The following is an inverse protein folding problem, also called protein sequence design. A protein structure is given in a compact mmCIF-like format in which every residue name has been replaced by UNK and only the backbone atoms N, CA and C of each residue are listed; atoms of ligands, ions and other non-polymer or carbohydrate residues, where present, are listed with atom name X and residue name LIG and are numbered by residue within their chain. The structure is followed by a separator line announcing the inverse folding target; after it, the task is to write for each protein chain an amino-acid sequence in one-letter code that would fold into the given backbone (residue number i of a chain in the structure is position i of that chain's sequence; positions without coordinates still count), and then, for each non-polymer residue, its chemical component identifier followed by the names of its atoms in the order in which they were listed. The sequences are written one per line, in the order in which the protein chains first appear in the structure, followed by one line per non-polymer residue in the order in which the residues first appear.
data_IF_491643942402
#
_entry.id   IF_491643942402
#
_cell.length_a   1.000
_cell.length_b   1.000
_cell.length_c   1.000
_cell.angle_alpha   90.00
_cell.angle_beta   90.00
_cell.angle_gamma   90.00
#
_symmetry.space_group_name_H-M   'P 1'
#
loop_
_entity.id
_entity.type
_entity.pdbx_description
1 polymer ?
#
# COMPACT_ATOMS: atom_id res chain seq x y z
N UNK A 1 -28.47 8.21 -52.73
CA UNK A 1 -28.17 9.64 -52.40
C UNK A 1 -29.69 10.22 -52.17
N UNK A 2 -29.20 10.92 -50.97
CA UNK A 2 -30.51 11.71 -50.32
C UNK A 2 -29.92 12.37 -49.27
N UNK A 3 -29.29 13.81 -49.50
CA UNK A 3 -29.01 14.52 -48.35
C UNK A 3 -30.20 15.13 -48.14
N UNK A 4 -30.21 15.44 -46.31
CA UNK A 4 -30.84 16.42 -45.75
C UNK A 4 -30.13 16.65 -44.68
N UNK A 5 -29.43 17.89 -44.53
CA UNK A 5 -28.88 18.91 -43.43
C UNK A 5 -29.86 20.21 -43.05
N UNK A 6 -30.11 20.28 -41.98
CA UNK A 6 -29.93 21.82 -41.07
C UNK A 6 -30.44 20.83 -39.32
N UNK A 7 -29.51 21.34 -38.76
CA UNK A 7 -29.27 22.10 -37.69
C UNK A 7 -30.27 22.48 -36.65
N UNK A 8 -30.13 22.28 -35.76
CA UNK A 8 -30.21 23.09 -34.42
C UNK A 8 -29.36 23.41 -33.03
N UNK A 9 -28.54 24.74 -33.47
CA UNK A 9 -27.88 25.13 -32.40
C UNK A 9 -28.71 25.99 -31.64
N UNK A 10 -28.38 26.29 -30.31
CA UNK A 10 -28.37 27.82 -29.56
C UNK A 10 -29.80 27.97 -29.03
N UNK A 11 -30.24 27.94 -27.81
CA UNK A 11 -30.62 28.59 -26.81
C UNK A 11 -30.21 29.24 -25.60
N UNK A 12 -29.46 30.73 -26.23
CA UNK A 12 -28.53 31.78 -25.57
C UNK A 12 -29.15 32.75 -24.46
N UNK A 13 -28.86 32.98 -23.55
CA UNK A 13 -28.03 33.99 -22.43
C UNK A 13 -29.87 35.08 -22.10
N UNK A 14 -29.62 35.37 -20.49
CA UNK A 14 -30.25 36.18 -19.47
C UNK A 14 -28.91 36.91 -18.98
N UNK A 15 -28.32 38.23 -19.30
CA UNK A 15 -28.14 38.75 -18.77
C UNK A 15 -28.33 39.87 -17.98
N UNK A 16 -28.46 40.16 -16.87
CA UNK A 16 -28.62 41.49 -16.03
C UNK A 16 -27.83 41.76 -15.35
N UNK A 17 -27.04 43.20 -15.67
CA UNK A 17 -25.73 43.77 -14.95
C UNK A 17 -26.40 44.53 -13.42
N UNK A 18 -25.07 44.67 -12.65
CA UNK A 18 -25.37 45.33 -12.03
C UNK A 18 -24.65 45.04 -10.33
N UNK A 19 -23.10 45.63 -10.28
CA UNK A 19 -22.70 46.76 -9.28
C UNK A 19 -22.28 45.86 -7.84
N UNK A 20 -21.34 45.86 -8.06
CA UNK A 20 -19.73 46.83 -6.94
C UNK A 20 -19.54 46.04 -5.47
N UNK A 21 -18.39 46.01 -4.69
CA UNK A 21 -17.85 46.04 -3.35
C UNK A 21 -17.87 44.76 -3.00
N UNK A 22 -16.71 44.23 -2.00
CA UNK A 22 -15.34 44.69 -1.71
C UNK A 22 -13.99 44.34 -1.93
N UNK A 23 -12.71 44.98 -2.47
CA UNK A 23 -11.18 44.71 -2.09
C UNK A 23 -11.51 45.33 -0.31
N UNK A 24 -10.42 44.15 0.16
CA UNK A 24 -9.60 44.77 0.79
C UNK A 24 -8.28 43.39 1.11
N UNK A 25 -7.03 43.59 0.86
CA UNK A 25 -6.19 42.78 0.84
C UNK A 25 -5.60 41.55 2.75
N UNK A 26 -4.52 41.08 2.43
CA UNK A 26 -4.07 40.34 3.47
C UNK A 26 -3.32 40.84 4.70
N UNK A 27 -3.18 40.06 5.80
CA UNK A 27 -1.62 40.93 5.98
C UNK A 27 -0.88 39.06 6.48
N UNK A 28 0.74 39.17 5.88
CA UNK A 28 1.34 38.50 6.11
C UNK A 28 1.55 38.39 7.76
N UNK A 29 2.22 37.24 8.29
CA UNK A 29 3.20 36.75 9.23
C UNK A 29 4.58 36.13 9.32
N UNK A 30 5.71 36.28 10.00
CA UNK A 30 6.88 35.46 9.62
C UNK A 30 7.01 34.89 10.44
N UNK A 31 7.83 33.87 10.50
CA UNK A 31 8.50 32.78 11.03
C UNK A 31 8.78 32.82 12.61
N UNK A 32 9.05 31.31 12.77
CA UNK A 32 9.97 31.34 14.10
C UNK A 32 10.10 29.59 13.75
N UNK A 33 11.75 29.24 14.10
CA UNK A 33 12.21 28.15 13.89
C UNK A 33 12.22 27.70 15.45
N UNK A 34 12.62 26.02 15.60
CA UNK A 34 13.39 25.40 16.17
C UNK A 34 12.79 24.65 17.75
N UNK A 35 13.25 23.40 17.69
CA UNK A 35 13.40 22.75 19.45
C UNK A 35 12.00 21.54 19.38
N UNK A 36 12.06 20.22 19.32
CA UNK A 36 13.35 19.81 20.48
C UNK A 36 14.03 18.21 20.19
N UNK A 37 15.37 18.50 19.66
CA UNK A 37 15.73 17.02 19.51
C UNK A 37 16.31 16.53 21.19
N UNK A 38 15.83 15.56 22.02
CA UNK A 38 16.23 15.42 23.17
C UNK A 38 16.34 13.36 22.85
N UNK A 39 17.55 13.38 22.89
CA UNK A 39 18.53 12.51 22.95
C UNK A 39 19.80 12.65 23.81
N UNK A 40 19.03 11.41 25.06
CA UNK A 40 20.12 10.93 25.89
C UNK A 40 21.75 11.30 26.23
N UNK A 41 21.43 12.32 27.47
CA UNK A 41 22.99 12.05 28.01
C UNK A 41 22.95 10.95 28.55
N UNK A 42 24.19 10.51 28.00
CA UNK A 42 25.22 9.22 28.21
C UNK A 42 25.47 9.24 30.05
N UNK A 43 24.76 8.65 30.36
CA UNK A 43 25.16 8.00 32.20
C UNK A 43 26.47 6.95 31.65
N UNK A 44 27.72 7.51 31.38
CA UNK A 44 28.76 6.18 31.52
C UNK A 44 29.37 6.18 32.91
N UNK A 45 28.57 5.44 33.90
CA UNK A 45 28.98 5.15 35.46
C UNK A 45 30.69 4.66 34.95
N UNK A 46 31.64 4.93 35.90
CA UNK A 46 33.04 4.07 35.61
C UNK A 46 32.79 2.90 37.25
N UNK A 47 32.87 1.43 36.57
CA UNK A 47 33.13 0.59 37.50
C UNK A 47 34.57 0.05 36.58
N UNK A 48 35.14 0.12 37.95
CA UNK A 48 36.73 -0.80 37.54
C UNK A 48 37.36 -2.44 37.36
N UNK A 49 37.88 -2.53 36.84
CA UNK A 49 37.84 -4.07 36.60
C UNK A 49 38.35 -5.07 37.11
N UNK A 50 37.98 -5.98 37.46
CA UNK A 50 37.57 -7.09 38.65
C UNK A 50 38.35 -8.40 38.18
N UNK A 51 39.05 -8.66 38.67
CA UNK A 51 40.27 -9.74 38.66
C UNK A 51 39.46 -11.21 38.42
N UNK A 52 39.93 -12.54 37.88
CA UNK A 52 39.11 -13.46 37.45
C UNK A 52 38.88 -14.17 38.35
N UNK A 53 37.89 -15.45 38.62
CA UNK A 53 37.50 -16.39 39.20
C UNK A 53 37.62 -17.59 37.76
N UNK A 54 38.29 -18.61 38.35
CA UNK A 54 38.62 -19.80 38.19
C UNK A 54 37.91 -20.92 37.39
N UNK A 55 38.22 -21.90 36.40
CA UNK A 55 37.93 -22.41 35.31
C UNK A 55 37.53 -23.60 36.26
N UNK A 56 35.74 -23.91 35.53
CA UNK A 56 35.10 -25.02 36.13
C UNK A 56 35.19 -25.92 34.76
N UNK A 57 35.63 -27.27 34.53
CA UNK A 57 35.12 -28.06 33.07
C UNK A 57 33.71 -28.51 33.81
N UNK A 58 33.15 -27.55 32.32
CA UNK A 58 31.88 -28.09 31.87
C UNK A 58 31.91 -29.24 31.33
N UNK A 59 31.55 -30.27 31.66
CA UNK A 59 31.40 -31.46 31.54
C UNK A 59 30.62 -31.19 29.84
N UNK A 60 31.11 -31.70 28.79
CA UNK A 60 30.03 -31.86 27.37
C UNK A 60 28.64 -32.49 27.91
N UNK A 61 27.25 -31.97 27.47
CA UNK A 61 26.50 -31.83 27.38
C UNK A 61 26.70 -33.52 26.18
N UNK A 62 25.88 -34.61 26.26
CA UNK A 62 25.39 -35.51 24.83
C UNK A 62 24.81 -34.55 23.86
N UNK A 63 25.28 -34.81 22.88
CA UNK A 63 24.82 -34.37 21.70
C UNK A 63 23.53 -34.93 21.52
N UNK A 64 23.03 -33.94 21.04
CA UNK A 64 20.71 -34.40 20.98
C UNK A 64 21.03 -35.29 19.47
N UNK A 65 20.53 -36.74 19.77
CA UNK A 65 20.65 -37.42 18.91
C UNK A 65 19.41 -36.75 17.86
N UNK A 66 19.54 -37.24 16.75
CA UNK A 66 18.66 -36.83 15.43
C UNK A 66 17.70 -37.94 15.84
N UNK A 67 16.48 -37.35 15.76
CA UNK A 67 14.86 -38.02 15.98
C UNK A 67 14.40 -37.91 14.69
N UNK A 68 14.17 -39.15 13.80
CA UNK A 68 13.96 -39.55 12.69
C UNK A 68 12.30 -39.23 12.17
N UNK A 69 11.70 -38.49 12.97
CA UNK A 69 10.55 -37.65 12.59
C UNK A 69 9.51 -36.48 12.79
N UNK A 70 11.21 -35.97 12.50
CA UNK A 70 10.64 -34.32 12.45
C UNK A 70 10.48 -34.07 10.94
N UNK A 71 9.12 -33.61 10.53
CA UNK A 71 9.18 -32.72 9.06
C UNK A 71 9.91 -31.66 9.06
N UNK A 72 10.80 -31.93 8.10
CA UNK A 72 11.66 -31.05 7.25
C UNK A 72 10.59 -29.80 6.71
N UNK A 73 10.85 -28.36 7.19
CA UNK A 73 10.15 -27.37 7.17
C UNK A 73 10.12 -26.76 5.53
N UNK A 74 9.45 -26.72 4.95
CA UNK A 74 9.22 -26.33 3.90
C UNK A 74 10.06 -25.51 3.20
N UNK A 75 11.07 -25.11 2.12
CA UNK A 75 12.08 -24.62 1.53
C UNK A 75 11.25 -22.99 1.68
N UNK A 76 12.14 -22.06 2.17
CA UNK A 76 11.38 -20.66 1.84
C UNK A 76 11.05 -20.51 0.35
N UNK A 77 9.83 -19.50 0.31
CA UNK A 77 9.63 -19.57 -1.30
C UNK A 77 10.88 -18.70 -1.87
N UNK A 78 11.20 -19.06 -2.78
CA UNK A 78 11.95 -18.53 -3.87
C UNK A 78 11.18 -16.95 -4.24
N UNK A 79 12.56 -16.34 -4.11
CA UNK A 79 12.01 -14.61 -4.51
C UNK A 79 11.66 -14.46 -6.10
N UNK A 80 9.86 -14.57 -6.83
CA UNK A 80 9.27 -14.45 -7.94
C UNK A 80 10.47 -13.88 -8.88
N UNK A 81 11.17 -13.40 -9.79
CA UNK A 81 11.72 -12.27 -10.68
C UNK A 81 10.54 -11.87 -10.69
N UNK A 82 11.09 -10.57 -11.05
CA UNK A 82 10.23 -9.56 -11.25
C UNK A 82 8.49 -9.49 -12.28
N UNK A 83 7.78 -9.31 -11.55
CA UNK A 83 6.35 -9.38 -12.04
C UNK A 83 6.37 -8.24 -13.48
N UNK A 84 6.21 -8.95 -14.66
CA UNK A 84 5.85 -8.73 -15.94
C UNK A 84 5.57 -6.56 -15.66
N UNK A 85 6.54 -5.89 -15.87
CA UNK A 85 6.16 -4.47 -16.13
C UNK A 85 5.02 -4.23 -17.09
N UNK A 86 3.72 -3.92 -17.08
CA UNK A 86 2.49 -3.21 -17.65
C UNK A 86 3.21 -2.57 -18.61
N UNK A 87 3.47 -2.85 -20.27
CA UNK A 87 3.44 -2.23 -21.17
C UNK A 87 2.83 -0.69 -21.37
N UNK A 88 2.15 -0.40 -20.94
CA UNK A 88 1.04 0.57 -20.79
C UNK A 88 1.07 1.81 -19.53
N UNK A 89 1.19 2.62 -20.45
CA UNK A 89 1.26 3.64 -19.30
C UNK A 89 0.64 3.78 -17.70
N UNK A 90 1.21 4.64 -16.51
CA UNK A 90 -0.12 4.37 -15.20
C UNK A 90 -0.86 5.43 -15.79
N UNK A 91 -1.55 6.21 -16.28
CA UNK A 91 -2.64 6.94 -17.06
C UNK A 91 -3.28 6.37 -18.06
N UNK A 92 -2.55 5.07 -19.11
CA UNK A 92 -3.34 4.67 -19.05
C UNK A 92 -4.17 3.43 -19.02
N UNK A 93 -3.57 2.55 -18.01
CA UNK A 93 -3.94 1.64 -17.22
C UNK A 93 -5.38 2.25 -16.44
N UNK A 94 -5.17 3.70 -15.78
CA UNK A 94 -6.35 4.15 -14.61
C UNK A 94 -7.72 4.32 -16.21
N UNK A 95 -7.23 5.14 -17.22
CA UNK A 95 -8.30 5.45 -18.05
C UNK A 95 -9.32 3.74 -18.61
N UNK A 96 -8.12 2.88 -18.77
CA UNK A 96 -8.60 1.38 -19.51
C UNK A 96 -8.89 0.79 -18.58
N UNK A 97 -8.94 0.65 -17.13
CA UNK A 97 -9.61 0.14 -15.81
C UNK A 97 -10.86 1.17 -15.73
N UNK A 98 -11.63 2.19 -16.05
CA UNK A 98 -12.82 3.35 -16.47
C UNK A 98 -13.16 3.07 -14.94
N UNK A 99 -14.85 2.62 -15.06
CA UNK A 99 -15.31 2.48 -14.00
C UNK A 99 -15.04 1.42 -12.69
N UNK A 100 -14.98 0.53 -13.19
CA UNK A 100 -14.39 -1.13 -12.33
C UNK A 100 -13.20 -0.47 -11.65
N UNK A 101 -12.25 0.19 -12.15
CA UNK A 101 -10.76 0.61 -11.42
C UNK A 101 -11.03 1.67 -10.13
N UNK A 102 -11.97 2.67 -10.64
CA UNK A 102 -12.49 3.86 -10.21
C UNK A 102 -13.12 2.90 -8.89
N UNK A 103 -14.44 2.44 -9.15
CA UNK A 103 -14.82 1.84 -7.70
C UNK A 103 -14.43 0.87 -6.84
N UNK A 104 -12.91 0.27 -7.81
CA UNK A 104 -12.25 -0.74 -6.97
C UNK A 104 -11.85 0.21 -6.04
N UNK A 105 -10.81 1.72 -6.48
CA UNK A 105 -9.86 2.12 -5.38
C UNK A 105 -10.74 3.20 -4.48
N UNK A 106 -12.44 3.15 -4.45
CA UNK A 106 -13.20 3.74 -3.88
C UNK A 106 -13.49 2.54 -3.09
N UNK A 107 -13.35 1.63 -2.84
CA UNK A 107 -13.59 0.25 -2.02
C UNK A 107 -12.72 0.65 -0.87
N UNK A 108 -11.14 0.60 -1.94
CA UNK A 108 -10.17 0.50 -0.99
C UNK A 108 -9.99 1.65 0.33
N UNK A 109 -10.38 2.95 -0.40
CA UNK A 109 -10.26 4.03 0.24
C UNK A 109 -11.46 4.04 1.73
N UNK A 110 -12.80 3.33 1.04
CA UNK A 110 -13.79 3.23 1.92
C UNK A 110 -13.44 2.21 3.56
N UNK A 111 -12.75 1.07 2.68
CA UNK A 111 -12.23 0.39 3.62
C UNK A 111 -10.91 0.89 4.75
N UNK A 112 -10.56 2.08 4.61
CA UNK A 112 -9.54 3.16 5.88
C UNK A 112 -8.41 3.26 4.88
N UNK A 113 -7.78 2.26 3.86
CA UNK A 113 -6.43 2.26 3.09
C UNK A 113 -6.17 4.33 2.30
N UNK A 114 -5.44 4.45 2.95
CA UNK A 114 -5.05 5.74 2.28
C UNK A 114 -4.45 5.74 1.09
N UNK A 115 -4.80 6.94 0.06
CA UNK A 115 -4.46 6.84 -1.35
C UNK A 115 -2.71 6.69 -1.48
N UNK A 116 -2.06 5.88 -2.56
CA UNK A 116 -1.29 5.69 -2.41
C UNK A 116 0.09 6.49 -3.50
N UNK A 117 -0.97 7.34 -3.26
CA UNK A 117 -0.64 7.80 -5.05
C UNK A 117 -0.29 7.16 -5.99
N UNK A 118 -0.27 5.84 -6.64
CA UNK A 118 -0.13 4.82 -7.51
C UNK A 118 -1.41 4.17 -7.71
N UNK A 119 -2.46 4.93 -8.22
CA UNK A 119 -3.21 4.32 -8.24
C UNK A 119 -3.31 2.83 -9.66
N UNK A 120 -2.70 3.55 -10.17
CA UNK A 120 -2.20 1.95 -11.49
C UNK A 120 -2.03 0.99 -11.34
N UNK A 121 -0.82 1.10 -9.98
CA UNK A 121 -0.47 -0.15 -9.52
C UNK A 121 -1.44 -0.86 -8.84
N UNK A 122 -2.62 -0.13 -8.16
CA UNK A 122 -3.88 -0.48 -7.02
C UNK A 122 -4.50 -1.65 -8.00
N UNK A 123 -4.75 -0.78 -9.34
CA UNK A 123 -5.52 -1.51 -10.06
C UNK A 123 -5.16 -2.68 -10.92
N UNK A 124 -3.55 -2.85 -10.81
CA UNK A 124 -3.01 -4.08 -11.77
C UNK A 124 -2.87 -5.02 -10.21
N UNK A 125 -3.37 -4.62 -9.23
CA UNK A 125 -2.47 -5.42 -8.25
C UNK A 125 -4.49 -6.14 -8.47
N UNK A 126 -5.44 -4.97 -8.25
CA UNK A 126 -6.87 -6.48 -8.65
C UNK A 126 -7.12 -6.98 -10.11
N UNK A 127 -6.43 -6.57 -11.07
CA UNK A 127 -6.46 -6.94 -12.03
C UNK A 127 -5.61 -8.41 -12.37
N UNK A 128 -4.66 -8.66 -11.52
CA UNK A 128 -3.70 -9.62 -11.14
C UNK A 128 -4.58 -10.90 -9.94
N UNK A 129 -5.40 -10.32 -9.21
CA UNK A 129 -6.30 -10.97 -8.28
C UNK A 129 -6.93 -11.99 -8.80
N UNK A 130 -7.90 -10.87 -10.12
CA UNK A 130 -8.99 -11.37 -10.91
C UNK A 130 -8.49 -12.41 -11.46
N UNK A 131 -7.39 -12.21 -12.47
CA UNK A 131 -6.94 -12.94 -13.20
C UNK A 131 -6.13 -14.81 -12.25
N UNK A 132 -5.82 -14.67 -11.27
CA UNK A 132 -5.45 -15.92 -10.64
C UNK A 132 -6.61 -16.26 -10.17
N UNK A 133 -7.56 -15.56 -9.81
CA UNK A 133 -9.04 -16.26 -9.45
C UNK A 133 -9.86 -17.01 -10.46
N UNK A 134 -9.77 -16.54 -11.58
CA UNK A 134 -10.30 -16.53 -13.01
C UNK A 134 -9.29 -17.92 -13.15
N UNK A 135 -8.07 -18.37 -13.07
CA UNK A 135 -7.92 -19.73 -13.50
C UNK A 135 -7.33 -20.45 -12.23
N UNK A 136 -8.44 -20.35 -11.18
CA UNK A 136 -8.62 -21.38 -9.91
C UNK A 136 -7.47 -21.46 -9.27
N UNK A 137 -6.57 -20.54 -9.15
CA UNK A 137 -5.85 -19.95 -8.30
C UNK A 137 -6.58 -20.04 -6.56
N UNK A 138 -6.24 -20.99 -5.63
CA UNK A 138 -6.99 -20.57 -4.32
C UNK A 138 -7.03 -19.72 -3.73
N UNK A 139 -7.32 -18.84 -3.26
CA UNK A 139 -7.80 -17.50 -2.90
C UNK A 139 -6.30 -17.10 -1.53
N UNK A 140 -6.42 -18.26 -0.74
CA UNK A 140 -5.44 -18.42 0.26
C UNK A 140 -3.75 -18.08 -0.66
N UNK A 141 -3.69 -18.53 -2.20
CA UNK A 141 -2.21 -18.50 -2.49
C UNK A 141 -2.57 -17.13 -2.81
N UNK A 142 -3.83 -16.13 -3.57
CA UNK A 142 -3.85 -15.25 -3.74
C UNK A 142 -3.19 -14.15 -2.59
N UNK A 143 -4.16 -14.45 -1.73
CA UNK A 143 -3.52 -13.81 -0.39
C UNK A 143 -2.06 -13.39 0.05
N UNK A 144 -1.49 -14.58 -0.13
CA UNK A 144 -0.44 -14.53 -0.04
C UNK A 144 0.46 -13.81 -0.69
N UNK A 145 0.42 -13.76 -1.68
CA UNK A 145 1.07 -12.29 -2.69
C UNK A 145 0.96 -11.29 -2.46
N UNK A 146 -0.24 -10.81 -1.71
CA UNK A 146 -0.21 -9.52 -1.37
C UNK A 146 0.23 -9.55 0.27
N UNK A 147 1.04 -10.27 0.80
CA UNK A 147 1.65 -10.12 2.30
C UNK A 147 2.38 -9.14 2.30
N UNK A 148 3.61 -8.69 1.10
CA UNK A 148 4.39 -7.69 0.91
C UNK A 148 3.37 -6.36 0.93
N UNK A 149 2.12 -6.01 0.65
CA UNK A 149 1.55 -4.73 0.68
C UNK A 149 1.09 -4.51 1.98
N UNK A 150 0.40 -6.14 2.57
CA UNK A 150 0.22 -5.52 3.68
C UNK A 150 1.05 -5.07 4.67
N UNK A 151 2.52 -5.62 4.44
CA UNK A 151 4.01 -5.13 5.27
C UNK A 151 4.10 -3.61 5.34
N UNK A 152 3.51 -3.47 3.96
CA UNK A 152 4.20 -1.76 3.38
C UNK A 152 3.04 -1.39 4.16
N UNK A 153 1.74 -0.90 4.46
CA UNK A 153 0.45 -0.50 4.71
C UNK A 153 0.73 -0.18 6.18
N UNK A 154 0.75 -1.64 6.89
CA UNK A 154 0.83 -2.24 8.28
C UNK A 154 1.51 -1.18 9.40
N UNK A 155 2.77 -0.67 8.59
CA UNK A 155 3.41 0.22 9.32
C UNK A 155 3.03 1.95 9.45
N UNK A 156 2.01 2.21 8.89
CA UNK A 156 1.78 3.47 8.89
C UNK A 156 -0.16 3.95 8.99
N UNK A 157 -0.65 2.52 9.15
CA UNK A 157 -2.40 2.48 9.05
C UNK A 157 -2.62 1.47 10.26
N UNK A 158 -3.68 1.86 11.42
CA UNK A 158 -3.96 0.50 12.45
C UNK A 158 -4.67 -0.81 11.79
N UNK A 159 -4.08 -1.12 10.85
CA UNK A 159 -4.72 -2.55 10.22
C UNK A 159 -3.43 -2.92 10.42
N UNK A 160 -3.87 -4.60 10.49
CA UNK A 160 -2.70 -5.77 10.49
C UNK A 160 -2.36 -5.85 9.11
N UNK A 161 -0.99 -6.38 8.92
CA UNK A 161 -0.98 -6.55 7.08
C UNK A 161 -1.67 -7.83 6.59
N UNK A 162 -2.34 -8.61 7.04
CA UNK A 162 -3.54 -9.67 7.09
C UNK A 162 -4.80 -8.78 6.53
N UNK A 163 -5.10 -8.63 7.58
CA UNK A 163 -6.32 -7.17 7.17
C UNK A 163 -6.12 -6.24 5.78
N UNK A 164 -5.03 -6.05 5.29
CA UNK A 164 -4.76 -5.16 4.44
C UNK A 164 -4.88 -6.00 3.12
N UNK A 165 -4.00 -7.10 3.25
CA UNK A 165 -4.38 -8.17 2.08
C UNK A 165 -5.52 -8.30 1.77
N UNK A 166 -6.48 -9.12 2.83
CA UNK A 166 -7.76 -9.50 2.71
C UNK A 166 -8.19 -8.02 2.37
N UNK A 167 -8.50 -6.81 2.58
CA UNK A 167 -8.89 -5.93 2.11
C UNK A 167 -8.80 -5.73 0.46
N UNK A 168 -7.30 -5.52 0.46
CA UNK A 168 -7.24 -5.57 -1.39
C UNK A 168 -7.64 -6.58 -2.23
N UNK A 169 -7.43 -7.72 -1.43
CA UNK A 169 -8.31 -8.77 -2.63
C UNK A 169 -9.66 -8.97 -2.48
N UNK A 170 -10.71 -8.73 -1.05
CA UNK A 170 -12.18 -8.60 -1.14
C UNK A 170 -12.66 -7.62 -2.09
N UNK A 171 -11.88 -6.07 -2.03
CA UNK A 171 -12.39 -5.47 -2.86
C UNK A 171 -12.39 -5.74 -4.43
N UNK A 172 -11.02 -6.44 -4.78
CA UNK A 172 -10.59 -6.76 -6.27
C UNK A 172 -12.48 -7.92 -6.62
N UNK A 173 -12.26 -8.83 -5.62
CA UNK A 173 -13.33 -9.73 -6.05
C UNK A 173 -14.91 -9.14 -6.52
N UNK A 174 -15.30 -7.98 -5.40
CA UNK A 174 -16.43 -7.84 -5.08
C UNK A 174 -17.06 -6.41 -6.23
N UNK A 175 -15.96 -5.66 -6.58
CA UNK A 175 -16.18 -4.38 -7.54
C UNK A 175 -15.17 -4.71 -8.70
N UNK A 176 -14.22 -4.98 -8.70
CA UNK A 176 -13.54 -5.46 -10.29
C UNK A 176 -13.53 -6.23 -10.72
N UNK A 177 -13.58 -7.55 -10.40
CA UNK A 177 -14.24 -8.78 -11.08
C UNK A 177 -15.53 -8.37 -11.06
#
# INVERSE_FOLDING_TARGET
MGCGVVAACGGQQDEAVGAERSSVASPTVVAAMASAEQSADARAAVIEPQAPPAVVPSIAAPEPVPDPGQPVPPPPPEPRVAEAIDARSPDQVVAESGERGQRYLGALRAAGLPPSGMDAAEILYAQGACEALADGTPRPEVLREFAGVGQAYSRFIPMSSDQVAETYVSAAEQVYC
#
